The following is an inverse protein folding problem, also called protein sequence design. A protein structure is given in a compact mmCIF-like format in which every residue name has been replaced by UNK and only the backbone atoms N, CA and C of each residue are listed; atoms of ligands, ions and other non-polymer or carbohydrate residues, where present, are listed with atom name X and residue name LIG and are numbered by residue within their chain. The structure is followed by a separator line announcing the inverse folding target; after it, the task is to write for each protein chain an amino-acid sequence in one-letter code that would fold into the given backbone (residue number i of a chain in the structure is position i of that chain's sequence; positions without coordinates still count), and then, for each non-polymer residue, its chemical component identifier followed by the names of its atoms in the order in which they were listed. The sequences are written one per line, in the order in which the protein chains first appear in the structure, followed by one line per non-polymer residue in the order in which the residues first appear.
data_IF_370163548645
#
_entry.id   IF_370163548645
#
_cell.length_a   1.000
_cell.length_b   1.000
_cell.length_c   1.000
_cell.angle_alpha   90.00
_cell.angle_beta   90.00
_cell.angle_gamma   90.00
#
_symmetry.space_group_name_H-M   'P 1'
#
loop_
_entity.id
_entity.type
_entity.pdbx_description
1 polymer ?
#
# COMPACT_ATOMS: atom_id res chain seq x y z
N UNK A 1 10.96 2.70 11.01
CA UNK A 1 11.18 2.54 9.64
C UNK A 1 10.73 3.69 9.18
N UNK A 2 12.00 3.68 7.45
CA UNK A 2 12.04 4.89 6.67
C UNK A 2 10.81 4.24 5.70
N UNK A 3 9.95 5.78 4.96
CA UNK A 3 9.34 5.40 3.70
C UNK A 3 9.81 4.85 2.53
N UNK A 4 10.83 5.20 2.94
CA UNK A 4 11.99 4.49 1.33
C UNK A 4 11.71 3.02 1.49
N UNK A 5 12.31 2.45 2.88
CA UNK A 5 12.21 0.98 3.07
C UNK A 5 11.06 -0.27 2.60
N UNK A 6 9.93 0.91 3.48
CA UNK A 6 8.52 0.25 2.10
C UNK A 6 8.23 0.28 1.07
N UNK A 7 8.37 1.58 0.44
CA UNK A 7 8.74 1.26 -1.12
C UNK A 7 9.13 0.14 -1.43
N UNK A 8 10.97 -0.33 -0.89
CA UNK A 8 11.37 -1.16 -1.49
C UNK A 8 11.03 -2.78 -0.82
N UNK A 9 10.42 -2.72 0.29
CA UNK A 9 9.94 -3.93 0.72
C UNK A 9 8.51 -4.43 -0.43
N UNK A 10 7.86 -3.86 -0.69
CA UNK A 10 6.56 -3.23 -2.06
C UNK A 10 7.00 -3.82 -2.85
N UNK A 11 8.07 -3.85 -3.64
CA UNK A 11 8.85 -4.04 -4.52
C UNK A 11 9.54 -5.45 -4.76
N UNK A 12 10.16 -6.40 -3.27
CA UNK A 12 10.47 -7.33 -3.36
C UNK A 12 9.72 -8.35 -2.91
N UNK A 13 8.48 -7.83 -2.66
CA UNK A 13 7.37 -9.03 -2.06
C UNK A 13 6.72 -8.75 -3.42
N UNK A 14 6.09 -7.91 -4.21
CA UNK A 14 5.45 -8.43 -5.40
C UNK A 14 6.06 -9.17 -6.20
N UNK A 15 7.77 -8.53 -6.22
CA UNK A 15 8.00 -9.94 -7.29
C UNK A 15 8.37 -11.36 -6.73
N UNK A 16 8.34 -11.83 -5.40
CA UNK A 16 8.64 -13.16 -5.08
C UNK A 16 7.33 -13.50 -5.32
N UNK A 17 6.22 -12.61 -4.69
CA UNK A 17 4.95 -13.35 -4.69
C UNK A 17 4.52 -13.51 -5.78
N UNK A 18 4.45 -13.18 -7.03
CA UNK A 18 4.48 -13.03 -8.64
C UNK A 18 5.16 -14.38 -9.27
N UNK A 19 6.26 -14.34 -8.88
CA UNK A 19 7.47 -15.43 -9.54
C UNK A 19 6.81 -16.65 -8.83
N UNK A 20 5.92 -16.96 -7.62
CA UNK A 20 5.35 -17.91 -6.93
C UNK A 20 4.35 -17.80 -7.41
N UNK A 21 3.44 -17.30 -7.82
CA UNK A 21 1.91 -17.50 -8.53
C UNK A 21 2.60 -17.89 -9.69
N UNK A 22 3.34 -17.30 -10.35
CA UNK A 22 3.70 -17.72 -11.73
C UNK A 22 3.93 -19.72 -12.05
N UNK A 23 4.84 -19.40 -11.34
CA UNK A 23 4.97 -20.82 -10.69
C UNK A 23 3.88 -22.32 -10.37
N UNK A 24 3.01 -21.50 -9.36
CA UNK A 24 1.88 -22.48 -8.98
C UNK A 24 0.86 -23.02 -9.94
N UNK A 25 0.77 -21.81 -11.05
CA UNK A 25 0.15 -21.76 -12.85
C UNK A 25 0.84 -22.69 -13.34
N UNK A 26 1.83 -23.10 -13.37
CA UNK A 26 2.29 -24.06 -13.94
C UNK A 26 1.99 -25.53 -14.16
N UNK A 27 0.86 -25.59 -12.71
CA UNK A 27 0.85 -27.02 -12.37
C UNK A 27 -0.60 -27.40 -13.09
N UNK A 28 -1.27 -26.01 -13.69
CA UNK A 28 -2.38 -25.86 -14.46
C UNK A 28 -2.35 -26.50 -15.45
N UNK A 29 -3.16 -27.48 -16.53
CA UNK A 29 -3.18 -27.91 -17.52
C UNK A 29 -4.20 -27.85 -18.52
N UNK A 30 -5.08 -26.65 -17.85
CA UNK A 30 -5.54 -25.95 -18.77
C UNK A 30 -5.39 -24.91 -19.95
N UNK A 31 -5.96 -24.86 -20.90
CA UNK A 31 -5.28 -24.26 -22.01
C UNK A 31 -5.98 -22.94 -22.51
N UNK A 32 -5.41 -21.69 -23.30
CA UNK A 32 -6.33 -20.64 -24.00
C UNK A 32 -6.46 -19.83 -22.70
N UNK A 33 -7.51 -19.02 -22.59
CA UNK A 33 -8.26 -18.54 -21.62
C UNK A 33 -7.90 -19.05 -20.28
N UNK A 34 -8.63 -20.00 -19.75
CA UNK A 34 -8.51 -20.78 -19.04
C UNK A 34 -7.65 -20.80 -18.01
N UNK A 35 -5.97 -21.08 -18.77
CA UNK A 35 -4.41 -21.15 -18.57
C UNK A 35 -4.03 -19.50 -17.92
N UNK A 36 -4.42 -18.56 -18.37
CA UNK A 36 -4.31 -17.63 -18.14
C UNK A 36 -4.98 -16.87 -16.87
N UNK A 37 -6.11 -17.04 -16.64
CA UNK A 37 -6.92 -16.72 -15.73
C UNK A 37 -6.61 -17.41 -14.27
N UNK A 38 -6.54 -18.53 -14.32
CA UNK A 38 -5.49 -19.34 -13.15
C UNK A 38 -4.04 -18.53 -12.95
N UNK A 39 -3.39 -18.88 -14.17
CA UNK A 39 -1.87 -17.94 -13.45
C UNK A 39 -2.03 -16.49 -13.00
N UNK A 40 -3.00 -15.99 -13.41
CA UNK A 40 -3.23 -14.32 -12.84
C UNK A 40 -3.84 -14.42 -11.43
N UNK A 41 -4.78 -15.47 -11.12
CA UNK A 41 -5.35 -15.57 -10.06
C UNK A 41 -4.68 -15.95 -9.20
N UNK A 42 -3.43 -16.91 -9.23
CA UNK A 42 -2.74 -16.97 -8.17
C UNK A 42 -1.49 -15.88 -7.83
N UNK A 43 -0.94 -14.90 -9.20
CA UNK A 43 -0.28 -14.18 -8.73
C UNK A 43 -1.31 -13.13 -8.08
N UNK A 44 -1.95 -12.37 -8.47
CA UNK A 44 -3.22 -12.07 -7.80
C UNK A 44 -3.53 -12.15 -6.46
N UNK A 45 -3.48 -12.82 -5.96
CA UNK A 45 -3.66 -13.86 -4.50
C UNK A 45 -2.78 -13.38 -3.96
N UNK A 46 -1.48 -13.91 -4.49
CA UNK A 46 -0.43 -13.78 -3.56
C UNK A 46 0.45 -12.73 -3.32
N UNK A 47 0.34 -11.41 -4.27
CA UNK A 47 0.43 -10.02 -4.54
C UNK A 47 -0.14 -9.51 -3.63
N UNK A 48 -1.50 -10.03 -3.65
CA UNK A 48 -2.17 -9.00 -2.54
C UNK A 48 -2.56 -9.85 -1.20
N UNK A 49 -1.92 -10.76 -1.23
CA UNK A 49 -2.06 -11.10 0.28
C UNK A 49 -0.78 -10.41 1.27
N UNK A 50 0.41 -10.74 0.14
CA UNK A 50 2.15 -9.94 0.21
C UNK A 50 2.04 -9.02 0.11
N UNK A 51 1.09 -8.00 -0.14
CA UNK A 51 1.42 -6.13 0.01
C UNK A 51 0.32 -5.89 0.93
N UNK A 52 -0.61 -6.67 1.09
CA UNK A 52 -1.55 -6.06 2.50
C UNK A 52 -0.97 -6.68 4.02
N UNK A 53 -0.47 -7.35 3.84
CA UNK A 53 0.15 -8.02 5.19
C UNK A 53 1.13 -6.92 5.25
N UNK A 54 2.51 -6.55 3.93
CA UNK A 54 3.09 -5.70 4.49
C UNK A 54 2.54 -4.10 5.36
N UNK A 55 1.48 -4.35 4.65
CA UNK A 55 0.81 -2.63 4.63
C UNK A 55 0.36 -2.75 6.01
N UNK A 56 -0.19 -4.07 7.14
CA UNK A 56 -0.70 -4.07 8.31
C UNK A 56 0.18 -4.15 9.58
N UNK A 57 1.58 -4.32 9.09
CA UNK A 57 2.61 -4.57 9.92
C UNK A 57 3.43 -3.39 9.88
N UNK A 58 3.20 -3.10 8.33
CA UNK A 58 3.79 -1.25 8.69
C UNK A 58 3.07 -0.24 9.20
N UNK A 59 1.66 -0.14 9.64
CA UNK A 59 0.58 0.74 10.21
C UNK A 59 1.02 0.31 11.38
N UNK A 60 1.10 -0.72 12.06
CA UNK A 60 1.04 -1.77 13.48
C UNK A 60 -0.11 -1.96 13.83
N UNK A 61 -1.22 -2.65 12.83
CA UNK A 61 -2.52 -3.41 13.31
C UNK A 61 -2.38 -4.66 14.07
N UNK A 62 -3.41 -5.01 15.16
CA UNK A 62 -3.64 -5.95 15.80
C UNK A 62 -3.14 -7.21 14.85
N UNK A 63 -3.01 -8.55 15.42
CA UNK A 63 -3.06 -9.69 14.47
C UNK A 63 -4.37 -10.09 13.92
N UNK A 64 -5.20 -9.95 14.40
CA UNK A 64 -6.41 -10.18 13.64
C UNK A 64 -7.33 -9.79 12.58
N UNK A 65 -7.12 -8.03 12.89
CA UNK A 65 -7.22 -6.98 11.82
C UNK A 65 -6.48 -6.92 10.79
N UNK A 66 -5.14 -7.76 10.69
CA UNK A 66 -3.93 -7.88 10.00
C UNK A 66 -4.51 -9.29 9.01
N UNK A 67 -5.00 -10.43 9.84
CA UNK A 67 -5.25 -11.53 9.02
C UNK A 67 -6.74 -11.15 8.35
N UNK A 68 -7.72 -10.69 8.85
CA UNK A 68 -9.25 -10.30 8.04
C UNK A 68 -8.25 -9.81 7.13
N UNK A 69 -7.81 -8.57 7.01
CA UNK A 69 -6.95 -7.23 5.96
C UNK A 69 -6.19 -8.03 5.05
N UNK A 70 -5.75 -9.49 4.87
CA UNK A 70 -5.01 -9.92 4.17
C UNK A 70 -5.37 -11.43 3.59
N UNK A 71 -6.60 -11.59 4.37
CA UNK A 71 -7.56 -12.81 3.71
C UNK A 71 -8.33 -12.30 2.74
N UNK A 72 -9.17 -10.88 3.33
CA UNK A 72 -9.73 -10.38 1.88
C UNK A 72 -8.93 -9.62 1.04
N UNK A 73 -8.17 -9.10 1.42
CA UNK A 73 -7.44 -8.93 -0.61
C UNK A 73 -6.51 -9.90 -1.04
N UNK A 74 -6.36 -11.02 -0.47
CA UNK A 74 -6.30 -12.21 -1.10
C UNK A 74 -6.97 -12.46 -1.98
N UNK A 75 -8.24 -12.98 -1.40
CA UNK A 75 -9.56 -12.87 -2.45
C UNK A 75 -9.75 -12.28 -3.40
N UNK A 76 -10.09 -10.66 -2.72
CA UNK A 76 -10.50 -9.83 -4.28
C UNK A 76 -9.46 -9.86 -5.11
N UNK A 77 -8.10 -9.89 -4.29
CA UNK A 77 -6.88 -9.77 -5.61
C UNK A 77 -7.27 -10.80 -6.57
N UNK A 78 -6.79 -12.28 -6.23
CA UNK A 78 -7.23 -13.35 -6.64
C UNK A 78 -8.32 -13.37 -7.98
N UNK A 79 -9.45 -12.69 -7.28
CA UNK A 79 -10.48 -12.54 -8.22
C UNK A 79 -10.39 -11.52 -9.63
N UNK A 80 -9.48 -10.00 -8.57
CA UNK A 80 -9.00 -9.48 -9.96
C UNK A 80 -8.06 -10.11 -10.89
N UNK A 81 -7.09 -11.10 -10.50
CA UNK A 81 -6.37 -11.65 -11.42
C UNK A 81 -6.56 -12.40 -12.13
N UNK A 82 -7.92 -13.09 -11.68
CA UNK A 82 -8.25 -14.02 -12.81
C UNK A 82 -9.23 -13.31 -14.17
N UNK A 83 -10.01 -12.22 -13.59
CA UNK A 83 -11.01 -11.50 -14.84
C UNK A 83 -9.17 -10.74 -15.73
N UNK A 84 -8.24 -10.03 -14.82
CA UNK A 84 -7.32 -9.71 -15.28
C UNK A 84 -6.55 -10.33 -16.60
N UNK A 85 -6.50 -12.06 -15.98
CA UNK A 85 -5.71 -13.03 -16.95
C UNK A 85 -7.09 -13.68 -18.47
N UNK A 86 -8.22 -13.07 -18.18
CA UNK A 86 -8.97 -13.66 -19.03
C UNK A 86 -9.04 -11.65 -20.48
N UNK A 87 -9.49 -10.99 -19.68
CA UNK A 87 -9.14 -10.09 -20.05
C UNK A 87 -7.67 -9.65 -21.15
N UNK A 88 -6.82 -9.93 -20.45
CA UNK A 88 -5.64 -10.47 -21.22
C UNK A 88 -5.63 -11.15 -22.16
N UNK A 89 -5.83 -12.27 -21.81
CA UNK A 89 -5.82 -12.99 -23.09
C UNK A 89 -6.69 -12.38 -24.20
N UNK A 90 -8.25 -12.29 -23.81
CA UNK A 90 -9.13 -11.44 -25.02
C UNK A 90 -8.22 -10.67 -25.77
N UNK A 91 -7.74 -9.96 -25.17
CA UNK A 91 -7.36 -8.25 -25.83
C UNK A 91 -5.43 -9.15 -26.89
N UNK A 92 -4.65 -9.98 -26.24
CA UNK A 92 -4.39 -10.75 -26.90
C UNK A 92 -3.99 -11.29 -28.34
N UNK A 93 -5.83 -12.13 -28.04
CA UNK A 93 -6.38 -12.56 -29.26
C UNK A 93 -6.78 -11.82 -30.19
N UNK A 94 -6.98 -10.43 -29.84
CA UNK A 94 -7.16 -9.59 -31.02
C UNK A 94 -6.24 -8.77 -31.49
N UNK A 95 -5.26 -8.42 -30.72
CA UNK A 95 -3.74 -7.96 -31.52
C UNK A 95 -2.54 -8.02 -30.48
N UNK A 96 -1.27 -8.69 -30.52
CA UNK A 96 -0.30 -9.48 -29.56
C UNK A 96 -0.15 -8.12 -29.01
N UNK A 97 0.43 -6.88 -29.11
CA UNK A 97 0.65 -5.80 -28.57
C UNK A 97 -0.50 -4.89 -27.43
N UNK A 98 -1.70 -5.45 -27.48
CA UNK A 98 -2.24 -5.08 -26.45
C UNK A 98 -2.75 -6.31 -25.54
N UNK A 99 -1.41 -6.84 -25.60
CA UNK A 99 -1.15 -7.90 -24.03
C UNK A 99 -0.49 -6.33 -22.89
N UNK A 100 -0.04 -5.37 -23.34
CA UNK A 100 0.00 -4.84 -21.97
C UNK A 100 -0.93 -3.64 -22.00
N UNK A 101 -2.11 -3.47 -22.07
CA UNK A 101 -3.44 -2.86 -22.02
C UNK A 101 -3.87 -4.23 -20.80
N UNK A 102 -3.73 -5.78 -20.94
CA UNK A 102 -4.02 -6.87 -19.88
C UNK A 102 -3.30 -6.49 -18.61
N UNK A 103 -2.44 -6.31 -18.90
CA UNK A 103 -1.69 -6.22 -17.66
C UNK A 103 -1.69 -4.67 -16.96
N UNK A 104 -2.17 -3.82 -17.81
CA UNK A 104 -2.92 -2.56 -17.12
C UNK A 104 -3.65 -2.67 -16.21
N UNK A 105 -4.82 -3.32 -16.69
CA UNK A 105 -5.98 -3.83 -16.42
C UNK A 105 -6.05 -5.31 -15.08
N UNK A 106 -5.15 -5.75 -15.32
CA UNK A 106 -4.35 -6.82 -13.90
C UNK A 106 -3.72 -5.95 -12.83
N UNK A 107 -2.99 -5.03 -13.05
CA UNK A 107 -2.49 -4.03 -12.01
C UNK A 107 -3.34 -3.51 -11.55
N UNK A 108 -4.05 -2.63 -12.05
CA UNK A 108 -5.55 -1.89 -11.57
C UNK A 108 -6.85 -2.67 -10.99
N UNK A 109 -7.19 -3.67 -11.31
CA UNK A 109 -7.80 -4.74 -10.11
C UNK A 109 -6.92 -5.07 -8.97
N UNK A 110 -5.74 -5.75 -9.37
CA UNK A 110 -4.99 -6.34 -7.46
C UNK A 110 -4.75 -4.58 -7.00
N UNK A 111 -4.54 -3.47 -7.07
CA UNK A 111 -4.40 -1.84 -6.72
C UNK A 111 -5.23 -1.60 -6.06
N UNK A 112 -6.77 -1.95 -6.69
CA UNK A 112 -8.11 -1.89 -5.88
C UNK A 112 -8.51 -3.08 -4.59
N UNK A 113 -8.05 -3.74 -5.15
CA UNK A 113 -7.80 -5.18 -4.17
C UNK A 113 -7.79 -5.26 -2.91
N UNK A 114 -6.22 -4.30 -2.89
CA UNK A 114 -5.52 -4.39 -1.73
C UNK A 114 -6.64 -3.04 -0.88
N UNK A 115 -7.60 -2.32 -1.39
CA UNK A 115 -8.26 -1.25 -0.28
C UNK A 115 -9.72 -1.88 0.10
N UNK A 116 -9.51 -2.92 -0.99
CA UNK A 116 -11.76 -3.34 -0.15
C UNK A 116 -11.11 -3.60 0.96
N UNK A 117 -10.47 -4.08 1.78
CA UNK A 117 -10.65 -3.57 3.80
C UNK A 117 -11.46 -2.68 3.93
N UNK A 118 -10.52 -1.35 3.72
CA UNK A 118 -10.66 -0.14 3.83
C UNK A 118 -12.23 0.27 3.66
N UNK A 119 -12.24 -0.16 2.19
CA UNK A 119 -13.79 0.12 2.07
C UNK A 119 -14.60 -0.39 2.35
N UNK A 120 -14.58 -1.72 3.54
CA UNK A 120 -15.42 -2.76 3.70
C UNK A 120 -15.86 -1.55 5.07
N UNK A 121 -14.73 -1.26 6.01
CA UNK A 121 -14.57 -0.69 7.11
C UNK A 121 -15.41 0.64 6.77
N UNK A 122 -15.25 1.38 5.89
CA UNK A 122 -15.96 2.75 5.39
C UNK A 122 -17.65 2.93 5.60
N UNK A 123 -17.88 1.50 5.04
CA UNK A 123 -19.49 1.35 5.57
C UNK A 123 -20.06 1.59 6.19
N UNK A 124 -19.24 1.06 7.80
CA UNK A 124 -19.51 1.24 8.95
C UNK A 124 -19.09 2.40 9.47
N UNK A 125 -18.14 3.61 9.41
CA UNK A 125 -17.63 4.45 9.77
C UNK A 125 -17.58 5.46 9.05
N UNK A 126 -18.07 6.63 8.95
CA UNK A 126 -18.18 7.70 7.71
C UNK A 126 -17.06 8.55 7.97
N UNK A 127 -16.34 8.43 9.29
CA UNK A 127 -14.94 9.12 9.10
C UNK A 127 -13.98 8.23 8.37
N UNK A 128 -13.86 7.19 8.03
CA UNK A 128 -13.48 6.22 7.30
C UNK A 128 -13.42 6.70 5.60
N UNK A 129 -14.39 7.08 5.49
CA UNK A 129 -14.62 7.30 4.01
C UNK A 129 -13.62 7.89 3.10
N UNK A 130 -13.26 9.12 3.76
CA UNK A 130 -12.06 9.91 2.81
C UNK A 130 -10.93 9.08 2.70
N UNK A 131 -10.33 8.42 3.41
CA UNK A 131 -9.21 7.59 3.68
C UNK A 131 -9.37 6.63 2.95
N UNK A 132 -10.63 5.55 2.72
CA UNK A 132 -10.58 4.56 2.00
C UNK A 132 -10.45 4.77 0.52
N UNK A 133 -11.28 5.96 0.50
CA UNK A 133 -11.29 6.36 -1.46
C UNK A 133 -9.99 6.87 -1.44
N UNK A 134 -9.39 7.53 -1.01
CA UNK A 134 -7.70 7.98 -1.14
C UNK A 134 -6.89 7.30 -1.59
N UNK A 135 -6.74 6.33 -0.41
CA UNK A 135 -6.14 4.92 -0.72
C UNK A 135 -6.42 3.75 -1.64
N UNK A 136 -7.59 3.73 -1.94
CA UNK A 136 -7.89 3.42 -3.29
C UNK A 136 -7.43 3.47 -4.36
N UNK A 137 -7.83 4.89 -4.63
CA UNK A 137 -7.38 5.96 -5.91
C UNK A 137 -5.70 5.45 -5.81
N UNK A 138 -4.90 5.73 -4.77
CA UNK A 138 -3.20 5.94 -4.84
C UNK A 138 -3.20 4.26 -5.69
N UNK A 139 -3.58 3.05 -4.54
CA UNK A 139 -3.33 1.95 -4.94
C UNK A 139 -3.95 1.46 -6.53
N UNK A 140 -4.59 1.72 -7.09
CA UNK A 140 -5.29 1.45 -7.96
C UNK A 140 -4.31 2.21 -9.11
N UNK A 141 -4.13 4.10 -8.86
CA UNK A 141 -3.37 4.19 -10.10
C UNK A 141 -1.84 3.54 -10.24
N UNK A 142 -1.22 3.57 -9.01
CA UNK A 142 0.23 2.40 -8.93
C UNK A 142 0.18 1.16 -9.12
N UNK A 143 -1.17 0.45 -9.16
CA UNK A 143 -1.38 -0.97 -9.80
C UNK A 143 -1.22 -0.57 -11.23
N UNK A 144 -2.22 0.23 -11.80
CA UNK A 144 -2.11 0.53 -13.31
C UNK A 144 -0.67 0.94 -14.10
N UNK A 145 0.31 1.84 -13.37
CA UNK A 145 1.30 2.32 -13.51
C UNK A 145 2.76 1.36 -13.60
N UNK A 146 2.36 0.40 -12.63
CA UNK A 146 2.86 -0.58 -12.56
C UNK A 146 3.15 -1.78 -13.30
N UNK A 147 1.74 -2.15 -13.98
CA UNK A 147 0.79 -3.36 -15.07
C UNK A 147 1.41 -2.73 -16.43
N UNK A 148 1.24 -1.46 -16.24
CA UNK A 148 1.79 -1.00 -17.87
C UNK A 148 3.44 -0.94 -18.00
N UNK A 149 4.21 -0.36 -16.94
CA UNK A 149 5.55 -0.58 -17.29
C UNK A 149 6.45 -1.75 -17.19
N UNK A 150 5.57 -2.65 -15.98
CA UNK A 150 5.77 -4.57 -16.16
C UNK A 150 5.57 -5.03 -17.16
N UNK A 151 4.20 -4.84 -17.92
CA UNK A 151 3.72 -5.54 -19.03
C UNK A 151 4.46 -5.01 -19.99
N UNK A 152 4.90 -3.58 -20.04
CA UNK A 152 6.11 -3.57 -20.98
C UNK A 152 7.46 -4.05 -21.21
N UNK A 153 7.83 -4.14 -19.92
CA UNK A 153 9.31 -4.73 -19.36
C UNK A 153 9.23 -6.20 -19.76
N UNK A 154 8.06 -6.80 -19.56
CA UNK A 154 7.59 -8.30 -19.53
C UNK A 154 8.02 -8.15 -21.35
N UNK A 155 7.13 -7.72 -22.11
CA UNK A 155 7.25 -7.95 -23.39
C UNK A 155 8.25 -7.71 -24.44
N UNK A 156 9.05 -6.72 -23.77
CA UNK A 156 10.53 -6.21 -24.55
C UNK A 156 12.08 -7.88 -24.03
N UNK A 157 11.74 -8.44 -23.12
CA UNK A 157 12.49 -8.84 -22.80
C UNK A 157 11.79 -10.98 -23.07
N UNK A 158 10.76 -10.60 -23.51
CA UNK A 158 10.33 -12.17 -24.12
C UNK A 158 11.02 -11.54 -25.65
N UNK A 159 10.63 -10.78 -26.41
CA UNK A 159 10.88 -10.25 -27.93
C UNK A 159 12.32 -10.85 -27.80
N UNK A 160 13.40 -10.25 -27.10
CA UNK A 160 14.80 -10.15 -27.30
C UNK A 160 15.03 -11.49 -26.63
N UNK A 161 14.44 -11.77 -25.93
CA UNK A 161 14.81 -13.74 -25.99
C UNK A 161 14.37 -14.28 -26.84
N UNK A 162 13.10 -14.26 -27.35
CA UNK A 162 12.82 -15.50 -28.52
C UNK A 162 14.12 -15.19 -29.75
N UNK A 163 14.03 -13.74 -30.10
CA UNK A 163 15.36 -13.20 -30.92
C UNK A 163 16.42 -13.84 -30.96
N UNK A 164 17.03 -14.29 -29.73
CA UNK A 164 18.57 -14.32 -29.48
C UNK A 164 18.77 -15.79 -28.96
N UNK A 165 18.08 -16.41 -28.11
CA UNK A 165 18.11 -17.98 -28.20
C UNK A 165 16.71 -19.00 -28.61
N UNK A 166 15.96 -18.85 -29.30
CA UNK A 166 14.89 -19.47 -30.06
C UNK A 166 13.86 -19.95 -29.41
N UNK A 167 13.08 -20.62 -29.46
CA UNK A 167 11.76 -21.44 -28.09
C UNK A 167 12.28 -22.48 -28.02
N UNK A 168 13.22 -22.29 -27.05
CA UNK A 168 13.75 -22.79 -26.07
C UNK A 168 14.08 -22.87 -24.55
N UNK A 169 13.01 -23.82 -24.07
CA UNK A 169 13.85 -24.76 -22.34
C UNK A 169 15.04 -24.29 -21.48
N UNK A 170 15.85 -23.10 -21.62
CA UNK A 170 16.78 -22.43 -20.45
C UNK A 170 16.38 -21.61 -19.93
N UNK A 171 15.32 -21.39 -19.07
CA UNK A 171 14.71 -20.77 -18.21
C UNK A 171 13.85 -19.67 -18.80
N UNK A 172 12.41 -20.19 -18.25
CA UNK A 172 11.47 -19.27 -18.74
C UNK A 172 11.60 -18.26 -19.23
N UNK A 173 11.55 -16.87 -20.24
CA UNK A 173 11.48 -15.98 -20.14
C UNK A 173 10.15 -15.39 -18.91
N UNK A 174 8.83 -16.47 -19.22
CA UNK A 174 7.49 -16.04 -17.83
C UNK A 174 8.40 -15.93 -16.91
N UNK A 175 8.96 -16.92 -16.31
CA UNK A 175 9.73 -16.55 -14.99
C UNK A 175 10.12 -15.07 -14.44
N UNK A 176 10.99 -14.74 -15.74
CA UNK A 176 11.69 -13.69 -15.23
C UNK A 176 10.60 -12.12 -15.50
N UNK A 177 9.83 -12.27 -16.45
CA UNK A 177 9.03 -11.44 -16.73
C UNK A 177 7.66 -11.01 -15.62
N UNK A 178 7.23 -11.87 -15.16
CA UNK A 178 6.85 -12.11 -13.72
C UNK A 178 6.86 -12.05 -12.64
N UNK A 179 8.40 -11.84 -12.34
CA UNK A 179 8.97 -11.50 -11.64
C UNK A 179 9.17 -9.88 -11.86
N UNK A 180 9.32 -9.04 -13.34
CA UNK A 180 9.88 -8.30 -13.10
C UNK A 180 8.32 -7.15 -12.94
N UNK A 181 7.12 -7.73 -13.44
CA UNK A 181 5.41 -7.31 -13.33
C UNK A 181 5.63 -7.12 -11.88
N UNK A 182 5.42 -8.10 -11.01
CA UNK A 182 5.56 -8.37 -9.33
C UNK A 182 6.19 -7.04 -8.87
N UNK A 183 7.56 -6.77 -8.89
CA UNK A 183 8.41 -5.53 -8.83
C UNK A 183 8.15 -4.42 -9.26
N UNK A 184 7.85 -4.36 -10.62
CA UNK A 184 6.52 -3.20 -11.13
C UNK A 184 5.43 -2.74 -10.08
N UNK A 185 4.74 -3.72 -10.41
CA UNK A 185 3.06 -3.75 -9.53
C UNK A 185 3.89 -3.06 -7.80
N UNK A 186 4.33 -3.50 -7.40
CA UNK A 186 4.69 -3.67 -5.94
C UNK A 186 5.42 -1.97 -5.93
N UNK A 187 6.44 -2.11 -6.23
CA UNK A 187 6.83 -0.45 -6.37
C UNK A 187 6.09 0.35 -6.83
N UNK A 188 5.17 0.27 -7.59
CA UNK A 188 4.30 1.57 -8.02
C UNK A 188 3.34 1.93 -7.41
N UNK A 189 2.67 0.92 -6.45
CA UNK A 189 1.74 1.21 -5.43
C UNK A 189 2.46 1.78 -4.40
N UNK A 190 3.52 1.36 -3.82
CA UNK A 190 4.58 2.03 -2.79
C UNK A 190 5.08 3.54 -3.00
N UNK A 191 5.71 3.76 -4.54
CA UNK A 191 5.40 4.88 -4.55
C UNK A 191 4.58 5.98 -4.75
N UNK A 192 3.49 5.06 -5.34
CA UNK A 192 2.25 5.91 -5.26
C UNK A 192 1.22 6.14 -3.56
N UNK A 193 1.55 5.62 -2.38
CA UNK A 193 1.59 5.93 -1.01
C UNK A 193 1.88 7.05 -0.73
N UNK A 194 3.35 7.25 -1.38
CA UNK A 194 4.56 7.65 -0.48
C UNK A 194 4.37 9.45 -1.14
N UNK A 195 4.35 9.04 -2.38
CA UNK A 195 4.20 10.94 -3.46
C UNK A 195 3.08 11.49 -3.30
N UNK A 196 1.90 11.01 -3.22
CA UNK A 196 0.94 11.22 -2.61
C UNK A 196 0.50 11.66 -1.44
N UNK A 197 1.24 11.88 -0.51
CA UNK A 197 0.87 11.54 1.01
C UNK A 197 1.14 13.30 1.40
N UNK A 198 0.20 13.60 1.97
CA UNK A 198 -0.19 15.30 2.35
C UNK A 198 0.92 15.67 3.83
N UNK A 199 0.25 15.19 4.67
CA UNK A 199 1.38 15.20 5.66
C UNK A 199 1.76 13.30 6.61
N UNK A 200 2.79 14.05 7.38
CA UNK A 200 3.37 12.39 8.36
C UNK A 200 4.09 13.52 9.65
N UNK A 201 4.12 12.42 10.42
CA UNK A 201 4.91 12.15 11.72
C UNK A 201 5.77 11.53 12.01
N UNK A 202 7.28 11.90 12.39
CA UNK A 202 8.27 11.37 12.26
C UNK A 202 8.52 10.89 14.37
N UNK A 203 8.75 9.76 14.53
CA UNK A 203 9.31 9.38 15.98
C UNK A 203 10.14 9.95 16.34
N UNK A 204 10.83 10.97 16.86
CA UNK A 204 12.21 11.37 17.27
C UNK A 204 12.64 10.96 18.54
N UNK A 205 12.46 10.26 19.54
CA UNK A 205 12.84 9.80 20.41
C UNK A 205 11.96 8.10 20.62
N UNK A 206 12.67 7.29 21.81
CA UNK A 206 12.11 6.26 22.25
C UNK A 206 12.26 5.02 21.04
N UNK A 207 10.93 3.91 21.49
CA UNK A 207 11.63 2.46 20.68
C UNK A 207 11.48 2.44 19.60
N UNK A 208 10.79 3.34 18.76
CA UNK A 208 10.62 3.73 17.40
C UNK A 208 10.90 4.90 16.31
N UNK A 209 11.93 5.59 17.24
CA UNK A 209 12.60 6.35 16.81
C UNK A 209 13.02 5.98 15.07
N UNK A 210 13.02 7.46 14.35
CA UNK A 210 12.68 7.12 13.00
C UNK A 210 12.02 6.38 12.12
N UNK A 211 10.43 5.95 13.03
CA UNK A 211 9.08 5.50 12.47
C UNK A 211 8.72 6.57 12.08
N UNK A 212 8.43 6.29 10.48
CA UNK A 212 7.70 7.84 10.00
C UNK A 212 6.10 7.16 9.41
N UNK A 213 4.96 7.74 10.21
CA UNK A 213 3.55 7.63 10.15
C UNK A 213 2.66 8.02 9.10
N UNK A 214 2.39 7.67 8.25
CA UNK A 214 1.55 8.76 7.41
C UNK A 214 -0.35 9.19 8.05
N UNK A 215 -0.77 10.64 7.90
CA UNK A 215 -1.57 10.83 8.16
C UNK A 215 -2.31 11.04 6.91
N UNK A 216 -3.53 9.85 6.51
CA UNK A 216 -4.28 9.61 5.99
C UNK A 216 -5.48 9.92 6.59
N UNK A 217 -6.17 10.01 7.52
CA UNK A 217 -7.28 10.10 7.82
C UNK A 217 -8.12 11.40 7.76
N UNK A 218 -8.80 11.81 8.09
CA UNK A 218 -9.53 13.12 8.82
C UNK A 218 -9.71 13.32 10.18
N UNK A 219 -9.48 12.47 10.82
CA UNK A 219 -8.69 12.62 12.43
C UNK A 219 -7.79 11.40 12.79
N UNK A 220 -6.92 11.62 13.17
CA UNK A 220 -5.80 11.25 13.39
C UNK A 220 -5.47 10.50 15.40
N UNK A 221 -5.76 10.17 15.78
CA UNK A 221 -5.56 9.55 17.43
C UNK A 221 -4.05 8.85 17.34
N UNK A 222 -3.41 10.05 18.39
CA UNK A 222 -2.29 9.60 18.95
C UNK A 222 -2.54 8.84 20.48
N UNK A 223 -1.90 7.83 20.52
CA UNK A 223 -2.38 6.79 22.05
C UNK A 223 -1.67 5.98 21.92
N UNK A 224 -1.84 5.05 23.21
CA UNK A 224 -1.03 3.45 23.91
C UNK A 224 -2.28 2.36 22.82
N UNK A 225 -3.48 3.10 22.73
CA UNK A 225 -4.67 1.80 22.56
C UNK A 225 -3.91 1.28 20.86
N UNK A 226 -4.47 0.41 20.65
CA UNK A 226 -4.25 -0.29 19.00
C UNK A 226 -5.42 0.16 17.86
N UNK A 227 -6.06 0.71 19.03
CA UNK A 227 -7.01 1.67 17.75
C UNK A 227 -6.88 2.68 17.37
N UNK A 228 -6.00 3.13 17.72
CA UNK A 228 -5.08 4.57 17.52
C UNK A 228 -4.35 4.81 16.23
N UNK A 229 -4.64 5.63 15.31
CA UNK A 229 -3.85 5.65 13.99
C UNK A 229 -2.56 5.94 14.37
N UNK A 230 -2.38 6.53 15.35
CA UNK A 230 -0.62 6.60 15.76
C UNK A 230 -0.45 5.78 16.99
N UNK A 231 -0.94 4.86 17.07
CA UNK A 231 -0.42 3.73 18.46
C UNK A 231 1.04 3.66 18.85
N UNK A 232 1.15 4.01 19.38
CA UNK A 232 2.39 4.01 20.31
C UNK A 232 2.35 3.29 21.60
N UNK A 233 2.99 2.01 21.45
CA UNK A 233 2.59 1.36 23.02
C UNK A 233 3.89 1.46 23.79
N UNK A 234 4.22 0.98 24.70
CA UNK A 234 5.33 1.14 25.38
C UNK A 234 5.82 2.35 26.30
N UNK A 235 5.22 3.32 26.19
CA UNK A 235 5.01 4.95 27.16
C UNK A 235 3.94 4.77 28.16
N UNK A 236 4.34 4.69 29.30
CA UNK A 236 3.05 4.71 30.42
C UNK A 236 2.88 5.61 30.59
N UNK A 237 3.17 6.87 29.96
CA UNK A 237 2.89 8.07 30.22
C UNK A 237 1.67 8.49 29.07
N UNK A 238 1.97 7.82 28.21
CA UNK A 238 1.21 7.83 27.06
C UNK A 238 -0.34 7.66 27.51
N UNK A 239 -1.53 8.47 27.15
CA UNK A 239 -2.83 8.31 27.56
C UNK A 239 -3.60 6.85 26.27
N UNK A 240 -4.32 6.10 26.44
CA UNK A 240 -5.19 5.37 25.89
C UNK A 240 -5.38 5.90 24.50
N UNK A 241 -5.91 6.90 24.25
CA UNK A 241 -6.37 8.45 23.47
C UNK A 241 -5.95 9.78 24.06
N UNK A 242 -4.79 10.25 23.73
CA UNK A 242 -3.68 11.15 24.03
C UNK A 242 -4.29 12.20 23.97
N UNK A 243 -4.02 12.49 22.31
CA UNK A 243 -4.26 13.77 21.43
C UNK A 243 -5.01 13.08 19.81
N UNK A 244 -5.45 14.25 19.07
CA UNK A 244 -5.43 13.38 17.72
C UNK A 244 -5.21 14.59 17.02
N UNK A 245 -4.79 14.18 15.73
CA UNK A 245 -4.28 15.10 14.53
C UNK A 245 -5.73 15.64 13.80
N UNK A 246 -6.35 16.49 13.06
CA UNK A 246 -7.54 16.77 12.33
C UNK A 246 -7.22 17.67 11.27
N UNK A 247 -7.56 16.98 10.16
CA UNK A 247 -7.29 17.61 8.62
C UNK A 247 -8.50 18.21 8.40
N UNK A 248 -8.43 19.71 8.25
CA UNK A 248 -9.31 20.75 7.87
C UNK A 248 -9.07 21.72 6.35
N UNK A 249 -9.71 22.14 5.64
CA UNK A 249 -9.65 22.71 4.91
C UNK A 249 -8.16 23.85 4.84
N UNK A 250 -8.02 23.98 5.69
CA UNK A 250 -6.64 25.01 6.01
C UNK A 250 -5.70 24.93 6.63
N UNK A 251 -5.49 23.18 7.10
CA UNK A 251 -4.32 22.03 7.77
C UNK A 251 -4.64 21.42 8.18
N UNK A 252 -3.44 21.32 9.01
CA UNK A 252 -4.32 19.97 9.96
C UNK A 252 -3.47 20.44 11.83
N UNK A 253 -4.84 19.87 12.43
CA UNK A 253 -4.79 20.72 13.91
C UNK A 253 -4.56 19.79 15.09
N UNK A 254 -3.70 20.27 15.74
CA UNK A 254 -3.67 19.60 16.77
C UNK A 254 -4.87 19.91 17.72
N UNK A 255 -4.97 18.61 18.67
CA UNK A 255 -6.17 18.72 19.93
C UNK A 255 -5.44 17.47 21.21
N UNK A 256 -5.24 18.20 22.50
CA UNK A 256 -5.16 17.02 23.10
C UNK A 256 -6.87 16.77 23.69
N UNK A 257 -6.97 15.31 23.99
CA UNK A 257 -7.94 14.86 24.04
C UNK A 257 -8.05 14.37 25.81
N UNK A 258 -7.73 15.58 26.38
CA UNK A 258 -8.16 15.55 28.09
C UNK A 258 -7.06 14.09 28.84
N UNK A 259 -5.91 14.47 28.13
CA UNK A 259 -4.85 13.39 28.67
C UNK A 259 -4.13 13.75 30.05
N UNK A 260 -4.20 12.99 30.80
CA UNK A 260 -3.31 13.28 31.98
C UNK A 260 -2.53 14.19 31.95
N UNK A 261 -1.42 13.93 31.54
CA UNK A 261 0.02 14.64 31.29
C UNK A 261 0.18 15.79 30.62
N UNK A 262 -1.37 16.29 29.77
CA UNK A 262 -1.32 17.15 28.40
C UNK A 262 -0.27 16.98 27.49
N UNK A 263 -0.92 17.57 26.37
CA UNK A 263 0.12 17.48 25.11
C UNK A 263 0.68 18.48 25.14
N UNK A 264 1.99 18.86 24.43
CA UNK A 264 2.58 19.89 24.51
C UNK A 264 3.05 20.10 22.93
N UNK A 265 3.07 21.28 22.17
CA UNK A 265 3.59 21.41 21.17
C UNK A 265 4.74 22.28 21.23
N UNK A 266 5.93 22.36 20.30
CA UNK A 266 7.21 23.05 20.77
C UNK A 266 7.82 23.09 22.05
N UNK A 267 7.31 22.13 23.27
CA UNK A 267 7.84 22.17 24.74
C UNK A 267 6.67 23.59 25.31
N UNK A 268 5.37 23.65 24.69
CA UNK A 268 4.58 24.57 25.16
C UNK A 268 3.57 23.75 25.68
N UNK A 269 2.88 23.79 26.57
CA UNK A 269 1.29 22.83 27.03
C UNK A 269 0.54 23.52 26.49
N UNK A 270 -0.28 22.76 25.33
CA UNK A 270 -1.52 22.74 24.79
C UNK A 270 -3.03 23.16 25.49
N UNK A 271 -3.30 24.48 24.88
CA UNK A 271 -5.04 24.80 25.96
C UNK A 271 -5.87 24.40 25.33
N UNK A 272 -5.85 24.80 24.17
CA UNK A 272 -6.81 24.65 22.48
C UNK A 272 -6.35 23.90 21.56
N UNK A 273 -7.14 23.72 20.74
CA UNK A 273 -6.70 23.33 19.58
C UNK A 273 -5.84 24.06 18.93
N UNK A 274 -4.44 23.88 18.12
CA UNK A 274 -3.43 24.34 17.03
C UNK A 274 -3.36 24.28 15.91
N UNK A 275 -3.23 25.14 15.03
CA UNK A 275 -3.00 24.36 13.45
C UNK A 275 -1.58 24.23 13.78
N UNK A 276 -0.98 23.18 12.99
CA UNK A 276 0.27 22.78 12.77
C UNK A 276 1.23 22.77 11.61
N UNK A 277 2.51 23.38 12.41
CA UNK A 277 3.11 23.77 10.71
C UNK A 277 3.97 22.29 10.76
N UNK A 278 4.73 22.28 9.55
CA UNK A 278 6.00 21.63 9.51
C UNK A 278 7.12 22.07 10.14
N UNK A 279 7.77 21.12 10.59
CA UNK A 279 8.72 20.72 11.61
C UNK A 279 8.52 21.34 13.09
N UNK A 280 6.89 21.33 13.54
CA UNK A 280 6.50 21.50 14.86
C UNK A 280 6.88 19.71 15.58
N UNK A 281 7.22 20.25 17.01
CA UNK A 281 7.46 18.97 17.86
C UNK A 281 6.19 18.96 18.51
N UNK A 282 5.42 17.94 18.33
CA UNK A 282 4.29 17.53 19.62
C UNK A 282 5.30 16.32 20.57
N UNK A 283 4.97 16.39 21.64
CA UNK A 283 5.06 15.26 22.88
C UNK A 283 3.91 14.95 23.52
N UNK A 284 4.12 14.21 23.58
CA UNK A 284 2.58 13.13 24.33
C UNK A 284 3.38 12.08 25.16
N UNK A 285 3.14 12.05 26.35
CA UNK A 285 3.86 11.78 27.42
C UNK A 285 5.33 11.42 27.08
N UNK A 286 6.18 10.36 27.32
CA UNK A 286 7.35 11.01 27.01
C UNK A 286 8.06 10.61 25.69
N UNK A 287 7.02 10.37 24.93
CA UNK A 287 7.64 10.56 23.25
C UNK A 287 7.19 11.58 22.32
N UNK A 288 7.78 11.86 21.42
CA UNK A 288 8.54 13.28 20.87
C UNK A 288 7.77 12.63 19.17
N UNK A 289 7.07 13.73 18.52
CA UNK A 289 6.70 12.98 16.73
C UNK A 289 6.85 14.82 16.38
N UNK A 290 7.84 14.47 15.20
CA UNK A 290 7.64 15.86 14.69
C UNK A 290 6.75 16.02 13.30
N UNK A 291 6.13 16.52 13.38
CA UNK A 291 4.91 16.92 12.40
C UNK A 291 5.62 17.51 10.88
N UNK A 292 5.28 16.70 9.38
CA UNK A 292 5.79 17.28 8.58
C UNK A 292 4.90 17.02 7.32
N UNK A 293 4.68 18.31 6.50
CA UNK A 293 3.53 18.67 5.31
C UNK A 293 4.33 18.60 4.39
N UNK A 294 3.82 18.03 3.61
CA UNK A 294 4.23 18.09 1.52
C UNK A 294 3.61 19.26 1.37
N UNK A 295 4.99 20.26 1.27
CA UNK A 295 4.87 22.37 1.19
C UNK A 295 3.78 22.26 -0.06
N UNK A 296 2.87 22.56 -0.01
CA UNK A 296 2.19 23.07 -1.69
C UNK A 296 2.78 24.06 -1.96
N UNK A 297 3.89 23.79 -2.82
CA UNK A 297 4.38 24.78 -4.24
C UNK A 297 3.27 25.55 -4.50
N UNK A 298 2.92 26.91 -3.55
CA UNK A 298 1.84 27.54 -4.04
C UNK A 298 2.49 28.48 -5.31
N UNK A 299 2.11 28.11 -6.37
CA UNK A 299 2.65 28.93 -7.61
C UNK A 299 1.08 29.71 -7.88
#
# INVERSE_FOLDING_TARGET
MSLRLFVIYCALIGGLCSYVGWAMGLSITAEGFLRAAFKGMFAGTLIGAGLSLLDSIWIGRSITFTFCHTLIAAIFAGMGGFLGGIIGEFLFSIHKSLIIAGWLFTGLLIGIAISTFEILISFSNSQAKSFAISKALKCMAGGAMGGLLGGGIFYSVLLLWVARFGPGIFWTPAAIGFSVLGICIGLFIGLAQVLIKEAWVRVENGRWQGKELILAKAVSVIGRKEGCEIALFGDRNLAPEHACIRKRENGFYLADLDSPDGTYLNKKRMKEETLLQSDDIIQAGATRLKFLEKTKSRN
#
